data_IF_479941755659
#
_entry.id   IF_479941755659
#
_cell.length_a   1.000
_cell.length_b   1.000
_cell.length_c   1.000
_cell.angle_alpha   90.00
_cell.angle_beta   90.00
_cell.angle_gamma   90.00
#
_symmetry.space_group_name_H-M   'P 1'
#
loop_
_entity.id
_entity.type
_entity.pdbx_description
1 polymer ?
#
# COMPACT_ATOMS: atom_id res chain seq x y z
N UNK A 1 15.28 -10.25 -2.35
CA UNK A 1 14.60 -9.53 -1.22
C UNK A 1 13.31 -9.42 -1.54
N UNK A 2 12.13 -10.31 -0.84
CA UNK A 2 10.52 -9.80 -1.32
C UNK A 2 10.36 -8.55 -1.21
N UNK A 3 9.74 -8.22 -2.05
CA UNK A 3 8.58 -7.11 -2.11
C UNK A 3 7.76 -7.22 -1.29
N UNK A 4 7.13 -5.68 -0.82
CA UNK A 4 6.52 -5.46 0.21
C UNK A 4 4.86 -5.18 -0.60
N UNK A 5 4.13 -6.03 -0.83
CA UNK A 5 3.07 -5.00 -0.90
C UNK A 5 1.87 -4.50 0.15
N UNK A 6 1.88 -3.05 -0.36
CA UNK A 6 0.54 -2.83 0.81
C UNK A 6 -0.73 -2.60 -0.40
N UNK A 7 -1.35 -3.12 0.59
CA UNK A 7 -2.97 -3.43 -0.16
C UNK A 7 -3.41 -1.72 0.43
N UNK A 8 -4.43 -1.03 0.04
CA UNK A 8 -4.74 0.10 0.10
C UNK A 8 -6.42 0.50 -0.41
N UNK A 9 -7.02 -0.58 -0.45
CA UNK A 9 -7.97 -0.71 -1.08
C UNK A 9 -9.57 -1.06 0.11
N UNK A 10 -10.66 -0.61 -0.10
CA UNK A 10 -11.75 -1.29 0.44
C UNK A 10 -12.36 -2.58 -0.32
N UNK A 11 -11.40 -3.36 -0.54
CA UNK A 11 -11.60 -4.17 -1.61
C UNK A 11 -10.60 -5.30 -0.84
N UNK A 12 -9.43 -4.83 -0.01
CA UNK A 12 -8.55 -5.50 0.67
C UNK A 12 -8.70 -7.34 0.55
N UNK A 13 -9.40 -7.49 1.50
CA UNK A 13 -9.86 -9.42 1.73
C UNK A 13 -9.85 -9.71 -0.01
N UNK A 14 -10.39 -9.50 -0.80
CA UNK A 14 -10.80 -9.86 -1.94
C UNK A 14 -9.33 -10.02 -3.04
N UNK A 15 -8.67 -8.80 -2.54
CA UNK A 15 -7.38 -8.65 -3.34
C UNK A 15 -6.13 -9.97 -2.97
N UNK A 16 -6.23 -9.77 -1.68
CA UNK A 16 -5.46 -10.77 -0.77
C UNK A 16 -6.03 -12.36 -1.57
N UNK A 17 -7.21 -12.71 -1.28
CA UNK A 17 -7.31 -13.91 -1.76
C UNK A 17 -7.28 -14.06 -3.31
N UNK A 18 -7.28 -13.25 -4.31
CA UNK A 18 -6.49 -13.06 -5.67
C UNK A 18 -5.07 -13.56 -5.27
N UNK A 19 -4.36 -12.55 -4.91
CA UNK A 19 -3.18 -12.69 -5.22
C UNK A 19 -2.68 -13.60 -4.08
N UNK A 20 -3.09 -14.17 -3.52
CA UNK A 20 -2.83 -15.68 -2.47
C UNK A 20 -2.50 -16.86 -3.29
N UNK A 21 -3.85 -16.82 -4.43
CA UNK A 21 -3.82 -17.54 -5.27
C UNK A 21 -2.56 -17.81 -6.58
N UNK A 22 -1.90 -17.04 -6.97
CA UNK A 22 -0.89 -16.68 -7.60
C UNK A 22 0.34 -17.01 -7.62
N UNK A 23 0.64 -17.27 -6.00
CA UNK A 23 2.14 -18.04 -5.96
C UNK A 23 2.82 -17.71 -5.98
N UNK A 24 3.33 -16.14 -5.37
CA UNK A 24 4.32 -14.93 -5.82
C UNK A 24 5.19 -14.95 -4.79
N UNK A 25 6.48 -15.77 -4.95
CA UNK A 25 7.13 -16.31 -4.01
C UNK A 25 8.60 -14.81 -3.44
N UNK A 26 8.26 -13.77 -4.42
CA UNK A 26 9.25 -12.89 -4.09
C UNK A 26 8.14 -11.53 -3.39
N UNK A 27 7.07 -11.88 -2.81
CA UNK A 27 5.99 -10.58 -2.83
C UNK A 27 5.52 -11.07 -1.49
N UNK A 28 5.87 -9.86 0.12
CA UNK A 28 5.25 -10.18 1.03
C UNK A 28 3.64 -9.11 0.79
N UNK A 29 2.19 -9.83 1.18
CA UNK A 29 1.54 -8.75 1.01
C UNK A 29 1.61 -8.83 2.68
N UNK A 30 1.76 -7.00 2.99
CA UNK A 30 1.91 -6.31 4.30
C UNK A 30 -0.19 -5.65 4.13
N UNK A 31 -0.60 -5.61 5.41
CA UNK A 31 -1.88 -4.66 5.75
C UNK A 31 -1.69 -3.62 6.26
N UNK A 32 -2.49 -2.49 5.94
CA UNK A 32 -2.46 -1.68 7.38
C UNK A 32 -3.38 -2.01 7.95
N UNK A 33 -3.49 -2.71 9.29
CA UNK A 33 -4.27 -3.33 9.80
C UNK A 33 -4.46 -2.46 10.98
N UNK A 34 -5.36 -1.48 11.19
CA UNK A 34 -5.91 -1.05 12.68
C UNK A 34 -7.00 -1.79 13.25
N UNK A 35 -6.27 -3.27 13.50
CA UNK A 35 -7.50 -3.88 13.63
C UNK A 35 -6.51 -5.34 14.77
N UNK A 36 -5.66 -4.89 15.70
CA UNK A 36 -5.48 -5.94 16.70
C UNK A 36 -5.87 -5.27 18.04
N UNK A 37 -7.31 -5.51 18.81
CA UNK A 37 -7.04 -6.06 20.03
C UNK A 37 -6.17 -6.52 20.81
N UNK A 38 -5.08 -5.96 21.64
CA UNK A 38 -4.33 -6.74 22.55
C UNK A 38 -2.98 -5.87 22.41
N UNK A 39 -3.17 -4.81 23.62
CA UNK A 39 -1.92 -4.25 24.57
C UNK A 39 -0.63 -4.47 23.61
N UNK A 40 -0.28 -3.82 22.99
CA UNK A 40 0.73 -2.91 22.52
C UNK A 40 0.86 -1.43 21.93
N UNK A 41 1.64 -0.99 23.19
CA UNK A 41 1.29 0.77 22.67
C UNK A 41 2.50 1.19 21.90
N UNK A 42 2.49 0.82 20.29
CA UNK A 42 3.42 1.72 19.34
C UNK A 42 2.81 1.55 17.80
N UNK A 43 2.84 2.56 17.74
CA UNK A 43 3.31 2.80 16.25
C UNK A 43 3.81 2.18 15.33
N UNK A 44 2.42 1.01 14.85
CA UNK A 44 2.81 -0.15 13.87
C UNK A 44 2.02 -0.17 12.86
N UNK A 45 0.92 1.33 12.83
CA UNK A 45 0.52 1.34 11.42
C UNK A 45 1.32 2.36 10.38
N UNK A 46 2.33 2.74 10.88
CA UNK A 46 3.72 3.56 9.78
C UNK A 46 4.60 2.92 9.56
N UNK A 47 4.91 1.71 10.78
CA UNK A 47 6.06 0.93 9.75
C UNK A 47 5.78 -0.03 8.18
N UNK A 48 4.28 -0.13 8.04
CA UNK A 48 3.91 -0.80 6.97
C UNK A 48 4.02 0.08 5.80
N UNK A 49 3.24 0.92 5.97
CA UNK A 49 3.31 2.48 4.72
C UNK A 49 5.22 2.64 4.51
N UNK A 50 5.94 3.10 5.45
CA UNK A 50 7.48 3.42 5.41
C UNK A 50 8.37 2.03 4.87
N UNK A 51 7.54 0.98 4.78
CA UNK A 51 8.25 -0.15 4.50
C UNK A 51 8.21 -0.95 2.90
N UNK A 52 6.86 -0.84 2.33
CA UNK A 52 5.52 -1.22 1.80
C UNK A 52 6.69 -0.26 0.47
N UNK A 53 7.07 -1.05 -0.96
CA UNK A 53 7.77 -0.68 -2.44
C UNK A 53 6.74 -0.65 -3.34
N UNK A 54 5.96 -1.57 -2.95
CA UNK A 54 4.89 -1.56 -3.93
C UNK A 54 3.51 -1.29 -3.30
N UNK A 55 2.10 -0.72 -3.95
CA UNK A 55 1.00 -0.31 -3.06
C UNK A 55 -0.27 -0.56 -4.12
N UNK A 56 -0.77 -1.66 -4.40
CA UNK A 56 -2.46 -1.66 -5.01
C UNK A 56 -3.05 -1.12 -4.01
N UNK A 57 -3.69 -0.07 -4.76
CA UNK A 57 -4.28 1.26 -3.69
C UNK A 57 -5.41 1.66 -4.55
N UNK A 58 -6.64 2.14 -4.08
CA UNK A 58 -7.32 3.58 -4.38
C UNK A 58 -6.55 4.78 -4.67
N UNK A 59 -6.78 5.79 -5.35
CA UNK A 59 -5.86 7.13 -5.66
C UNK A 59 -6.00 7.51 -4.72
N UNK A 60 -7.39 8.42 -4.09
CA UNK A 60 -7.55 8.75 -2.75
C UNK A 60 -6.94 8.66 -1.66
N UNK A 61 -7.17 7.07 -1.39
CA UNK A 61 -6.03 6.68 -0.57
C UNK A 61 -4.76 6.62 0.06
N UNK A 62 -3.99 6.16 -1.35
CA UNK A 62 -3.19 6.41 -1.34
C UNK A 62 -2.57 7.66 -1.41
N UNK A 63 -3.18 8.93 -2.46
CA UNK A 63 -2.81 10.37 -2.50
C UNK A 63 -2.43 10.76 -0.56
N UNK A 64 -3.56 9.98 0.22
CA UNK A 64 -3.18 10.20 1.78
C UNK A 64 -1.87 9.94 2.44
N UNK A 65 -1.97 8.89 1.98
CA UNK A 65 -0.66 8.35 2.70
C UNK A 65 0.80 8.35 2.04
N UNK A 66 0.80 8.78 0.64
CA UNK A 66 1.90 9.43 -0.34
C UNK A 66 2.97 10.04 0.87
N UNK A 67 2.90 11.09 1.47
CA UNK A 67 3.71 11.50 2.26
C UNK A 67 4.59 11.10 3.19
N UNK A 68 4.44 9.31 3.25
CA UNK A 68 4.77 8.95 4.37
C UNK A 68 5.56 7.45 3.54
N UNK A 69 5.37 7.36 2.46
CA UNK A 69 6.05 6.55 1.18
C UNK A 69 7.45 6.31 1.12
N UNK A 70 7.83 6.21 1.81
CA UNK A 70 9.44 6.41 2.30
C UNK A 70 10.46 5.22 1.09
N UNK A 71 9.95 4.06 0.82
CA UNK A 71 10.70 2.96 0.12
C UNK A 71 9.80 2.76 -1.22
N UNK A 72 8.91 3.60 -1.00
CA UNK A 72 7.39 3.27 -2.25
C UNK A 72 8.76 3.39 -4.16
N UNK A 73 8.30 2.52 -4.68
CA UNK A 73 8.71 2.37 -6.18
C UNK A 73 7.81 2.27 -6.98
N UNK A 74 6.17 1.31 -6.19
CA UNK A 74 5.41 1.53 -7.44
C UNK A 74 3.74 1.42 -6.93
N UNK A 75 2.98 2.55 -7.53
CA UNK A 75 1.48 1.93 -7.56
C UNK A 75 0.99 1.89 -8.33
N UNK A 76 0.45 0.53 -8.06
CA UNK A 76 -1.17 -0.48 -8.93
C UNK A 76 -2.10 0.72 -8.44
N UNK A 77 -2.46 1.77 -9.65
CA UNK A 77 -4.04 1.98 -9.39
C UNK A 77 -5.26 1.01 -9.37
N UNK A 78 -5.74 1.15 -8.56
CA UNK A 78 -7.58 -0.02 -8.94
C UNK A 78 -8.15 1.02 -10.08
N UNK A 79 -8.15 2.31 -10.07
CA UNK A 79 -9.06 2.92 -10.96
C UNK A 79 -8.35 3.69 -11.93
N UNK A 80 -9.08 3.64 -13.12
CA UNK A 80 -8.43 4.57 -14.22
C UNK A 80 -8.23 5.88 -14.18
N UNK A 81 -8.86 6.61 -12.95
CA UNK A 81 -8.51 8.27 -13.17
C UNK A 81 -7.69 7.87 -12.05
N UNK A 82 -6.49 9.11 -12.33
CA UNK A 82 -5.23 9.17 -11.19
C UNK A 82 -4.97 10.41 -10.78
N UNK A 83 -6.35 10.96 -10.99
CA UNK A 83 -5.82 12.88 -10.63
C UNK A 83 -5.45 12.97 -8.63
N UNK A 84 -6.08 12.08 -8.32
CA UNK A 84 -5.82 12.22 -6.49
C UNK A 84 -4.05 12.64 -6.39
N UNK A 85 -3.42 11.68 -7.25
CA UNK A 85 -1.57 11.14 -7.29
C UNK A 85 -1.15 12.17 -7.75
N UNK A 86 -1.89 13.16 -9.04
CA UNK A 86 -1.04 14.09 -9.75
C UNK A 86 -0.79 15.16 -8.82
N UNK A 87 -1.19 15.08 -7.60
CA UNK A 87 -1.43 16.72 -7.37
C UNK A 87 0.49 17.32 -7.04
N UNK A 88 0.66 18.44 -7.24
CA UNK A 88 2.10 18.92 -7.60
C UNK A 88 2.44 19.03 -5.79
N UNK A 89 2.08 18.88 -4.60
CA UNK A 89 2.42 18.88 -3.63
C UNK A 89 2.87 17.61 -3.23
N UNK A 90 2.50 16.34 -3.77
CA UNK A 90 2.78 14.68 -3.43
C UNK A 90 4.32 14.70 -4.09
N UNK A 91 4.53 13.57 -3.48
CA UNK A 91 5.87 12.74 -3.87
C UNK A 91 5.50 12.27 -5.37
N UNK A 92 6.31 12.09 -6.09
CA UNK A 92 6.24 11.37 -8.05
C UNK A 92 7.29 10.24 -8.17
N UNK A 93 8.04 10.13 -7.33
CA UNK A 93 9.58 9.26 -7.63
C UNK A 93 9.22 7.84 -7.18
N UNK A 94 8.02 7.13 -8.29
CA UNK A 94 7.46 5.79 -8.31
C UNK A 94 6.94 5.87 -9.34
N UNK A 95 6.82 4.58 -9.87
CA UNK A 95 6.26 4.20 -10.85
C UNK A 95 4.29 4.03 -10.45
N UNK A 96 3.52 4.50 -11.52
CA UNK A 96 2.27 5.21 -11.60
C UNK A 96 1.48 3.48 -12.88
#
# INVERSE_FOLDING_TARGET
MAHKLLLLTRENDKYRQLLAQQSLFDLEIVENITDRIGDRPDNSISDNIHQADIWLAEPHLAAAMLPHATKLKWIQSTFAGVDALMKPSLPHDYLL
#
